data_IF_577193426816
#
_entry.id   IF_577193426816
#
_cell.length_a   1.000
_cell.length_b   1.000
_cell.length_c   1.000
_cell.angle_alpha   90.00
_cell.angle_beta   90.00
_cell.angle_gamma   90.00
#
_symmetry.space_group_name_H-M   'P 1'
#
loop_
_entity.id
_entity.type
_entity.pdbx_description
1 polymer ?
#
# COMPACT_ATOMS: atom_id res chain seq x y z
N UNK A 1 10.21 3.07 -14.91
CA UNK A 1 9.35 3.25 -13.68
C UNK A 1 9.99 3.89 -12.74
N UNK A 2 10.93 3.12 -12.01
CA UNK A 2 11.60 3.44 -10.75
C UNK A 2 11.91 5.20 -10.52
N UNK A 3 12.31 5.97 -11.78
CA UNK A 3 12.60 7.17 -11.73
C UNK A 3 11.57 7.82 -11.56
N UNK A 4 10.36 7.62 -12.08
CA UNK A 4 8.92 8.34 -12.02
C UNK A 4 7.95 7.61 -10.90
N UNK A 5 8.43 6.76 -10.41
CA UNK A 5 8.32 6.99 -8.93
C UNK A 5 8.92 7.59 -7.77
N UNK A 6 10.25 8.07 -8.32
CA UNK A 6 10.73 8.59 -6.99
C UNK A 6 10.22 9.89 -7.77
N UNK A 7 10.32 10.66 -8.43
CA UNK A 7 9.87 12.47 -9.25
C UNK A 7 8.70 12.25 -8.95
N UNK A 8 7.92 10.79 -8.67
CA UNK A 8 6.21 11.35 -8.28
C UNK A 8 5.57 11.73 -6.90
N UNK A 9 6.85 10.57 -6.15
CA UNK A 9 6.68 10.55 -4.79
C UNK A 9 7.33 11.99 -4.27
N UNK A 10 8.48 12.29 -4.87
CA UNK A 10 9.04 13.69 -4.36
C UNK A 10 8.09 14.87 -4.51
N UNK A 11 7.37 14.88 -5.60
CA UNK A 11 6.56 15.75 -6.07
C UNK A 11 4.80 15.59 -5.30
N UNK A 12 4.69 14.76 -4.82
CA UNK A 12 3.63 15.11 -3.82
C UNK A 12 4.11 15.10 -2.36
N UNK A 13 4.91 14.63 -1.80
CA UNK A 13 5.78 15.49 -0.41
C UNK A 13 5.83 16.84 -0.62
N UNK A 14 6.49 17.57 -1.35
CA UNK A 14 6.44 18.61 -1.63
C UNK A 14 5.39 19.76 -2.11
N UNK A 15 4.33 19.20 -2.60
CA UNK A 15 3.42 20.32 -2.73
C UNK A 15 2.54 20.02 -1.65
N UNK A 16 2.27 18.99 -1.29
CA UNK A 16 1.57 18.68 0.38
C UNK A 16 1.85 19.29 1.51
N UNK A 17 3.10 19.55 1.53
CA UNK A 17 4.23 20.29 2.39
C UNK A 17 4.29 21.81 1.79
N UNK A 18 4.12 22.13 0.82
CA UNK A 18 4.29 23.56 0.64
C UNK A 18 2.47 24.24 0.73
N UNK A 19 1.35 23.56 0.50
CA UNK A 19 0.30 24.10 0.05
C UNK A 19 -0.74 24.16 1.39
N UNK A 20 -0.64 25.25 1.68
CA UNK A 20 -1.73 25.32 3.61
C UNK A 20 -3.13 24.63 3.03
N UNK A 21 -3.60 24.96 2.02
CA UNK A 21 -5.21 24.13 1.52
C UNK A 21 -4.61 22.50 1.68
N UNK A 22 -4.09 22.21 1.78
CA UNK A 22 -3.61 20.48 1.66
C UNK A 22 -3.24 20.32 2.97
N UNK A 23 -2.99 20.86 3.83
CA UNK A 23 -2.71 20.29 5.07
C UNK A 23 -3.58 19.65 6.18
N UNK A 24 -4.70 18.84 5.35
CA UNK A 24 -5.30 18.35 6.67
C UNK A 24 -5.04 16.49 7.15
N UNK A 25 -5.89 16.57 8.32
CA UNK A 25 -5.72 15.13 8.88
C UNK A 25 -5.22 13.87 7.57
N UNK A 26 -6.20 13.95 7.26
CA UNK A 26 -6.16 12.91 6.22
C UNK A 26 -5.16 12.98 5.03
N UNK A 27 -4.58 13.73 4.97
CA UNK A 27 -3.65 14.47 3.87
C UNK A 27 -2.22 13.93 4.27
N UNK A 28 -2.11 13.40 5.74
CA UNK A 28 -0.82 13.11 6.15
C UNK A 28 -0.63 12.41 6.15
N UNK A 29 -1.80 11.08 5.88
CA UNK A 29 -1.71 9.24 5.85
C UNK A 29 -1.01 9.85 4.37
N UNK A 30 -1.49 10.43 3.47
CA UNK A 30 -1.12 10.72 1.33
C UNK A 30 0.13 10.77 1.73
N UNK A 31 0.90 11.79 2.45
CA UNK A 31 2.33 12.02 2.88
C UNK A 31 3.18 11.26 3.35
N UNK A 32 1.97 10.33 4.17
CA UNK A 32 3.04 9.41 4.56
C UNK A 32 3.33 8.01 3.78
N UNK A 33 2.61 7.89 2.86
CA UNK A 33 2.03 6.60 1.90
C UNK A 33 3.35 7.79 0.71
N UNK A 34 3.49 8.43 0.65
CA UNK A 34 4.63 9.30 -0.61
C UNK A 34 6.04 8.93 -0.16
N UNK A 35 6.18 9.37 1.49
CA UNK A 35 7.55 8.86 1.67
C UNK A 35 7.87 7.43 1.91
N UNK A 36 6.93 6.45 2.56
CA UNK A 36 7.35 5.39 2.07
C UNK A 36 7.57 4.67 0.66
N UNK A 37 6.83 5.12 -0.37
CA UNK A 37 7.01 4.72 -1.72
C UNK A 37 8.41 5.50 -2.24
N UNK A 38 8.46 6.83 -1.76
CA UNK A 38 9.71 7.17 -2.28
C UNK A 38 11.06 6.55 -1.70
N UNK A 39 11.06 6.51 -0.42
CA UNK A 39 12.30 5.37 0.56
C UNK A 39 12.53 4.03 -0.39
N UNK A 40 11.05 3.52 -0.55
CA UNK A 40 11.29 1.87 -1.06
C UNK A 40 11.98 2.50 -2.45
N UNK A 41 11.74 3.23 -3.52
CA UNK A 41 12.38 3.41 -4.97
C UNK A 41 13.60 3.59 -4.43
N UNK A 42 13.73 4.52 -3.79
CA UNK A 42 15.41 5.35 -3.42
C UNK A 42 16.41 4.20 -2.94
N UNK A 43 15.97 3.10 -2.17
CA UNK A 43 16.61 2.48 -1.88
C UNK A 43 16.90 1.22 -2.69
N UNK A 44 15.75 0.69 -3.35
CA UNK A 44 15.81 -0.63 -4.74
C UNK A 44 16.06 -0.48 -6.15
N UNK A 45 16.05 0.96 -6.48
CA UNK A 45 15.81 1.62 -7.98
C UNK A 45 17.16 1.47 -8.49
N UNK A 46 18.04 1.88 -7.47
CA UNK A 46 19.80 2.35 -7.92
C UNK A 46 20.53 0.87 -7.70
N UNK A 47 20.87 0.02 -6.67
CA UNK A 47 21.30 -0.85 -6.67
C UNK A 47 20.36 -2.04 -7.58
N UNK A 48 19.32 -2.32 -8.06
CA UNK A 48 19.10 -3.03 -9.58
C UNK A 48 19.39 -2.81 -10.04
N UNK A 49 19.69 -1.80 -10.81
CA UNK A 49 20.19 -1.43 -12.10
C UNK A 49 21.86 -1.77 -12.42
N UNK A 50 22.53 -1.74 -11.45
CA UNK A 50 23.78 -1.82 -11.11
C UNK A 50 24.11 -3.63 -11.22
N UNK A 51 22.91 -4.04 -10.62
CA UNK A 51 22.88 -5.75 -10.73
C UNK A 51 22.41 -5.88 -11.69
N UNK A 52 21.73 -5.55 -12.41
CA UNK A 52 21.29 -6.03 -13.99
C UNK A 52 22.68 -5.61 -14.67
N UNK A 53 22.54 -4.44 -14.52
CA UNK A 53 24.18 -4.63 -15.37
C UNK A 53 25.23 -5.21 -14.91
N UNK A 54 25.59 -5.97 -13.53
CA UNK A 54 26.38 -7.34 -13.66
C UNK A 54 25.70 -8.55 -13.76
N UNK A 55 24.56 -8.68 -13.76
CA UNK A 55 24.06 -9.99 -14.07
C UNK A 55 23.89 -10.62 -12.85
N UNK A 56 24.47 -10.31 -11.62
CA UNK A 56 24.81 -10.62 -10.07
C UNK A 56 24.27 -9.86 -9.55
N UNK A 57 23.90 -10.03 -8.28
CA UNK A 57 23.96 -9.40 -6.59
C UNK A 57 25.69 -9.27 -6.59
N UNK A 58 25.58 -7.72 -6.90
CA UNK A 58 27.22 -6.97 -6.82
C UNK A 58 27.33 -6.20 -5.38
N UNK A 59 27.02 -6.51 -4.72
CA UNK A 59 27.16 -5.79 -3.26
C UNK A 59 27.13 -6.75 -2.21
N UNK A 60 27.30 -6.71 -1.18
CA UNK A 60 27.96 -7.33 0.40
C UNK A 60 26.44 -7.91 0.32
N UNK A 61 26.53 -9.25 1.23
CA UNK A 61 25.36 -10.10 2.03
C UNK A 61 24.81 -8.96 2.95
N UNK A 62 25.31 -8.16 3.53
CA UNK A 62 24.86 -7.24 4.80
C UNK A 62 23.91 -6.10 4.03
N UNK A 63 24.00 -5.78 2.80
CA UNK A 63 23.69 -5.07 1.95
C UNK A 63 22.84 -5.67 1.30
N UNK A 64 22.75 -6.86 0.88
CA UNK A 64 21.79 -7.39 0.73
C UNK A 64 20.66 -7.33 1.39
N UNK A 65 20.93 -7.95 3.04
CA UNK A 65 19.80 -8.15 4.06
C UNK A 65 19.33 -6.75 4.11
N UNK A 66 19.84 -5.62 4.14
CA UNK A 66 19.43 -4.15 4.51
C UNK A 66 18.37 -3.90 2.96
N UNK A 67 18.94 -4.60 1.96
CA UNK A 67 18.12 -3.99 0.70
C UNK A 67 16.49 -4.89 0.86
N UNK A 68 16.56 -5.77 1.50
CA UNK A 68 15.29 -7.20 1.66
C UNK A 68 14.26 -6.48 2.65
N UNK A 69 15.55 -5.93 4.35
CA UNK A 69 14.47 -5.43 4.97
C UNK A 69 13.87 -4.14 4.68
N UNK A 70 14.81 -3.02 4.11
CA UNK A 70 13.75 -2.09 3.88
C UNK A 70 13.03 -1.99 2.60
N UNK A 71 13.50 -3.15 1.77
CA UNK A 71 11.90 -3.49 0.08
C UNK A 71 10.50 -3.58 1.35
N UNK A 72 10.77 -5.08 2.35
CA UNK A 72 9.17 -5.44 3.34
C UNK A 72 9.32 -4.18 3.82
N UNK A 73 10.06 -3.59 4.86
CA UNK A 73 9.45 -2.40 5.48
C UNK A 73 8.45 -1.32 5.18
N UNK A 74 9.23 -0.65 3.75
CA UNK A 74 8.71 0.37 3.03
C UNK A 74 7.42 -0.28 2.30
N UNK A 75 7.15 -1.74 1.91
CA UNK A 75 5.82 -2.29 1.54
C UNK A 75 5.22 -2.30 2.42
N UNK A 76 5.50 -2.96 3.67
CA UNK A 76 4.45 -3.36 4.82
C UNK A 76 3.82 -1.89 4.82
N UNK A 77 4.94 -0.66 5.28
CA UNK A 77 4.24 0.62 5.88
C UNK A 77 3.11 1.36 4.55
N UNK A 78 3.13 0.95 3.23
CA UNK A 78 2.84 1.76 2.26
C UNK A 78 1.05 0.85 2.48
N UNK A 79 1.13 -0.34 2.31
CA UNK A 79 -0.24 -1.13 2.61
C UNK A 79 -0.73 -0.78 3.74
N UNK A 80 -0.14 -1.17 4.84
CA UNK A 80 -0.88 -0.40 5.82
C UNK A 80 -1.41 1.02 6.49
N UNK A 81 -0.87 1.98 5.50
CA UNK A 81 -1.14 3.53 4.90
C UNK A 81 -2.32 3.26 4.65
N UNK A 82 -2.20 2.61 3.47
CA UNK A 82 -3.75 2.55 2.56
C UNK A 82 -4.91 2.13 3.07
N UNK A 83 -4.55 1.35 4.01
CA UNK A 83 -5.71 0.45 5.07
C UNK A 83 -6.29 1.91 5.92
N UNK A 84 -5.51 2.47 6.61
CA UNK A 84 -6.24 4.19 7.37
C UNK A 84 -6.47 4.59 6.42
N UNK A 85 -6.38 5.47 5.03
CA UNK A 85 -6.87 5.66 4.16
C UNK A 85 -8.15 5.42 3.59
N UNK A 86 -8.62 4.38 3.24
CA UNK A 86 -9.57 3.12 3.23
C UNK A 86 -10.40 3.75 3.96
N UNK A 87 -9.97 3.62 5.60
CA UNK A 87 -11.04 3.78 6.70
C UNK A 87 -11.54 5.15 6.79
N UNK A 88 -10.38 5.99 6.61
CA UNK A 88 -10.72 7.39 6.86
C UNK A 88 -12.05 7.49 5.40
N UNK A 89 -12.08 7.53 4.56
CA UNK A 89 -12.68 6.80 3.04
C UNK A 89 -14.17 6.20 3.68
N UNK A 90 -13.97 5.23 4.23
CA UNK A 90 -14.98 4.65 4.87
C UNK A 90 -16.21 5.51 5.63
N UNK A 91 -15.38 6.16 7.06
CA UNK A 91 -16.26 6.91 7.61
C UNK A 91 -16.75 7.61 7.17
N UNK A 92 -16.08 8.44 6.02
CA UNK A 92 -16.56 10.37 5.72
C UNK A 92 -17.92 10.02 5.16
N UNK A 93 -17.68 8.67 3.80
CA UNK A 93 -18.82 8.38 2.96
C UNK A 93 -20.09 7.27 3.53
N UNK A 94 -19.57 6.22 4.54
CA UNK A 94 -20.27 5.47 4.96
C UNK A 94 -21.48 6.02 5.84
N UNK A 95 -20.15 6.70 6.88
CA UNK A 95 -20.87 6.78 8.23
C UNK A 95 -21.85 8.47 8.50
N UNK A 96 -21.56 9.26 7.56
CA UNK A 96 -21.28 10.80 7.20
C UNK A 96 -21.20 11.47 8.52
N UNK A 97 -22.25 12.43 8.67
CA UNK A 97 -22.24 13.12 9.82
C UNK A 97 -22.33 12.39 11.32
N UNK A 98 -22.47 11.26 11.48
CA UNK A 98 -21.86 10.28 12.32
C UNK A 98 -20.71 9.86 12.76
N UNK A 99 -20.12 10.37 11.50
CA UNK A 99 -18.51 9.91 11.81
C UNK A 99 -17.75 10.66 12.73
N UNK A 100 -16.76 10.37 13.71
CA UNK A 100 -16.28 11.52 14.23
C UNK A 100 -14.69 11.41 13.12
N UNK A 101 -14.58 13.26 13.22
CA UNK A 101 -13.26 13.58 12.09
C UNK A 101 -12.28 13.17 11.90
N UNK A 102 -11.32 12.67 11.58
CA UNK A 102 -10.08 12.25 11.60
C UNK A 102 -9.28 13.59 12.34
N UNK A 103 -8.54 13.97 13.25
CA UNK A 103 -7.75 14.54 14.00
C UNK A 103 -6.44 14.00 13.83
N UNK A 104 -5.25 15.85 13.59
CA UNK A 104 -4.16 15.41 13.21
C UNK A 104 -3.16 14.56 14.23
N UNK A 105 -3.73 13.85 15.65
CA UNK A 105 -3.03 13.60 16.48
C UNK A 105 -3.11 11.90 16.31
N UNK A 106 -4.79 11.64 15.52
CA UNK A 106 -5.53 10.47 15.44
C UNK A 106 -5.02 9.96 14.37
N UNK A 107 -4.40 11.06 13.17
CA UNK A 107 -3.25 10.82 12.21
C UNK A 107 -2.19 10.71 12.40
N UNK A 108 -1.68 10.88 13.16
CA UNK A 108 -0.01 10.39 13.76
C UNK A 108 0.39 9.30 14.82
N UNK A 109 -0.95 8.95 15.46
CA UNK A 109 -0.82 7.69 16.15
C UNK A 109 -1.32 6.52 15.03
N UNK A 110 -1.74 6.99 13.82
CA UNK A 110 -1.97 5.60 12.94
C UNK A 110 -0.38 5.51 12.31
N UNK A 111 0.06 6.81 11.66
CA UNK A 111 1.55 6.57 11.05
C UNK A 111 1.86 5.78 11.97
N UNK A 112 2.57 6.31 13.35
CA UNK A 112 3.53 6.07 14.51
C UNK A 112 3.28 4.13 14.78
N UNK A 113 1.83 4.10 14.54
CA UNK A 113 1.31 2.73 14.88
C UNK A 113 1.94 1.66 13.76
N UNK A 114 1.52 2.02 12.32
CA UNK A 114 2.27 1.51 11.56
C UNK A 114 3.39 1.54 10.89
N UNK A 115 4.38 2.55 11.45
CA UNK A 115 5.84 2.53 11.55
C UNK A 115 6.36 0.97 12.80
N UNK A 116 6.15 1.36 13.37
CA UNK A 116 6.61 0.32 14.91
C UNK A 116 6.07 -1.05 14.39
N UNK A 117 4.90 -1.37 13.78
CA UNK A 117 4.32 -3.01 13.18
C UNK A 117 5.18 -3.05 12.13
N UNK A 118 5.13 -2.34 11.13
CA UNK A 118 6.15 -3.16 10.00
C UNK A 118 7.47 -2.98 10.42
N UNK A 119 8.34 -2.12 11.41
CA UNK A 119 9.75 -2.68 12.35
C UNK A 119 9.65 -3.54 12.53
N UNK A 120 8.42 -4.14 13.57
CA UNK A 120 8.25 -5.35 14.55
C UNK A 120 8.25 -6.45 13.47
N UNK A 121 7.77 -6.73 12.03
CA UNK A 121 7.50 -7.67 11.18
C UNK A 121 8.79 -8.07 10.48
N UNK A 122 9.39 -6.60 10.03
CA UNK A 122 10.56 -6.95 9.00
C UNK A 122 11.98 -7.02 9.49
N UNK A 123 12.09 -6.74 11.22
CA UNK A 123 13.45 -7.10 11.97
C UNK A 123 13.38 -8.36 12.13
N UNK A 124 12.68 -9.21 11.93
CA UNK A 124 12.18 -10.88 12.62
C UNK A 124 13.07 -11.36 11.92
N UNK A 125 13.52 -11.53 9.88
CA UNK A 125 14.40 -11.91 10.02
C UNK A 125 15.74 -12.21 9.99
N UNK A 126 16.57 -10.88 10.96
CA UNK A 126 17.68 -10.76 11.89
C UNK A 126 17.70 -11.51 12.97
N UNK A 127 16.67 -11.94 13.61
CA UNK A 127 16.37 -12.47 14.25
C UNK A 127 16.31 -14.74 14.32
N UNK A 128 16.75 -15.01 12.72
CA UNK A 128 16.64 -16.29 12.55
C UNK A 128 15.09 -16.90 12.15
N UNK A 129 14.10 -15.68 12.00
CA UNK A 129 12.59 -16.41 11.82
C UNK A 129 13.30 -16.09 10.39
N UNK A 130 13.16 -16.69 9.70
CA UNK A 130 13.46 -16.35 8.14
C UNK A 130 14.63 -15.69 7.88
N UNK A 131 14.92 -15.27 6.96
CA UNK A 131 16.02 -14.20 6.45
C UNK A 131 16.11 -13.51 5.07
N UNK A 132 16.89 -12.80 4.74
CA UNK A 132 16.69 -11.99 3.71
C UNK A 132 18.49 -12.71 2.89
N UNK A 133 17.93 -12.63 1.85
CA UNK A 133 18.89 -13.71 0.72
C UNK A 133 18.63 -13.13 -0.67
N UNK A 134 19.85 -12.93 -1.95
CA UNK A 134 19.61 -13.34 -3.09
C UNK A 134 18.60 -13.67 -3.62
N UNK A 135 17.42 -13.07 -4.41
CA UNK A 135 16.57 -14.15 -4.98
C UNK A 135 16.65 -13.89 -6.74
N UNK A 136 14.83 -14.30 -7.28
CA UNK A 136 14.63 -14.27 -8.75
C UNK A 136 16.10 -14.61 -9.49
N UNK A 137 16.63 -13.85 -10.31
CA UNK A 137 17.82 -13.40 -11.03
C UNK A 137 19.41 -13.18 -10.72
N UNK A 138 19.17 -13.39 -9.33
CA UNK A 138 20.00 -12.58 -8.08
C UNK A 138 20.58 -10.74 -8.61
N UNK A 139 19.57 -10.57 -9.20
CA UNK A 139 18.91 -9.22 -9.44
C UNK A 139 18.53 -8.44 -8.12
N UNK A 140 18.10 -8.78 -7.05
CA UNK A 140 17.55 -8.58 -5.82
C UNK A 140 17.68 -9.42 -4.68
N UNK A 141 17.39 -8.58 -3.67
CA UNK A 141 17.14 -9.62 -2.27
C UNK A 141 15.57 -9.73 -1.28
N UNK A 142 15.42 -10.65 -0.95
CA UNK A 142 14.35 -10.77 -0.12
C UNK A 142 14.36 -12.15 0.57
N UNK A 143 13.09 -12.15 1.14
CA UNK A 143 12.58 -12.97 2.27
C UNK A 143 12.89 -14.20 1.57
N UNK A 144 13.93 -15.46 2.07
CA UNK A 144 14.04 -16.90 1.62
C UNK A 144 12.83 -17.81 2.20
N UNK A 145 12.09 -17.85 0.75
CA UNK A 145 11.00 -18.70 0.43
C UNK A 145 11.43 -20.06 -0.43
N UNK A 146 12.83 -20.26 -0.64
CA UNK A 146 12.89 -21.61 -1.25
C UNK A 146 14.32 -22.44 0.06
N UNK A 147 14.05 -21.98 1.00
CA UNK A 147 14.43 -22.75 2.41
C UNK A 147 13.83 -23.93 2.60
N UNK A 148 13.78 -25.32 2.73
CA UNK A 148 12.84 -25.78 3.45
C UNK A 148 12.86 -26.18 4.98
N UNK A 149 12.72 -25.17 5.50
CA UNK A 149 12.50 -25.13 7.18
C UNK A 149 11.17 -24.64 7.75
N UNK A 150 10.61 -25.43 8.41
CA UNK A 150 9.72 -25.13 8.92
C UNK A 150 9.39 -23.77 9.86
N UNK A 151 10.15 -23.13 10.36
CA UNK A 151 10.66 -21.75 10.38
C UNK A 151 10.63 -21.38 9.67
N UNK A 152 11.18 -20.90 8.33
CA UNK A 152 11.10 -19.96 6.87
C UNK A 152 9.65 -19.83 6.63
N UNK A 153 8.72 -21.38 6.39
CA UNK A 153 7.60 -21.25 5.95
C UNK A 153 7.01 -20.51 6.97
N UNK A 154 6.50 -21.07 8.43
CA UNK A 154 5.72 -20.10 8.98
C UNK A 154 5.59 -18.67 9.54
N UNK A 155 6.85 -18.22 9.08
CA UNK A 155 7.10 -16.61 9.01
C UNK A 155 6.49 -16.24 7.16
N UNK A 156 7.02 -16.82 6.56
CA UNK A 156 6.15 -16.55 5.27
C UNK A 156 4.72 -16.46 5.25
N UNK A 157 4.28 -17.52 5.87
CA UNK A 157 2.72 -17.66 6.16
C UNK A 157 2.01 -16.42 6.55
N UNK A 158 2.66 -16.54 8.25
CA UNK A 158 2.18 -15.00 8.84
C UNK A 158 2.20 -14.01 7.95
N UNK A 159 3.59 -13.73 7.75
CA UNK A 159 3.58 -12.00 6.90
C UNK A 159 3.07 -11.94 5.83
N UNK A 160 3.02 -13.28 4.68
CA UNK A 160 2.01 -12.56 3.87
C UNK A 160 0.65 -13.12 4.23
N UNK A 161 0.04 -13.31 5.24
CA UNK A 161 -0.78 -13.07 5.64
C UNK A 161 -0.89 -11.37 6.51
N UNK A 162 -0.34 -11.44 7.11
CA UNK A 162 -0.11 -9.83 7.48
C UNK A 162 -0.23 -8.92 6.76
N UNK A 163 0.55 -8.75 5.34
CA UNK A 163 0.58 -7.91 4.72
C UNK A 163 -0.22 -7.64 3.82
N UNK A 164 -0.50 -9.08 2.77
CA UNK A 164 -1.39 -9.29 1.61
C UNK A 164 -2.85 -9.62 2.38
N UNK A 165 -3.18 -10.65 2.61
CA UNK A 165 -4.75 -11.39 2.72
C UNK A 165 -5.13 -10.24 3.44
N UNK A 166 -4.80 -10.00 4.81
CA UNK A 166 -5.85 -9.43 5.66
C UNK A 166 -5.84 -7.99 5.58
N UNK A 167 -5.05 -7.03 4.75
CA UNK A 167 -5.49 -6.20 4.35
C UNK A 167 -5.92 -6.04 2.95
N UNK A 168 -6.01 -7.25 2.00
CA UNK A 168 -7.07 -7.65 1.22
C UNK A 168 -8.47 -7.44 1.42
N UNK A 169 -8.55 -7.94 2.45
CA UNK A 169 -10.35 -8.83 3.24
C UNK A 169 -10.39 -6.96 3.86
N UNK A 170 -9.96 -6.40 4.41
CA UNK A 170 -10.05 -4.91 4.80
C UNK A 170 -10.79 -4.22 3.78
N UNK A 171 -9.70 -4.55 2.83
CA UNK A 171 -10.10 -3.01 1.57
C UNK A 171 -11.24 -3.42 1.14
N UNK A 172 -11.66 -4.96 0.62
CA UNK A 172 -12.85 -5.42 0.00
C UNK A 172 -14.07 -4.59 0.68
N UNK A 173 -13.97 -5.81 2.34
CA UNK A 173 -14.77 -5.20 2.99
C UNK A 173 -15.11 -3.63 2.98
N UNK A 174 -14.27 -2.83 2.95
CA UNK A 174 -14.52 -1.30 3.23
C UNK A 174 -15.50 -0.64 1.94
N UNK A 175 -14.62 -0.92 0.66
CA UNK A 175 -14.98 -0.88 -0.33
C UNK A 175 -16.37 -1.21 -0.63
N UNK A 176 -16.88 -2.76 -0.75
CA UNK A 176 -18.53 -3.08 -0.80
C UNK A 176 -19.26 -2.11 -0.33
N UNK A 177 -18.87 -1.67 1.12
CA UNK A 177 -19.68 -0.66 1.67
C UNK A 177 -20.09 0.64 1.10
N UNK A 178 -18.65 1.36 0.88
CA UNK A 178 -18.50 2.68 0.00
C UNK A 178 -19.66 2.43 -1.08
N UNK A 179 -19.32 1.54 -1.66
CA UNK A 179 -19.71 1.60 -3.56
C UNK A 179 -22.15 1.32 -2.69
N UNK A 180 -21.64 0.73 -2.00
CA UNK A 180 -23.24 0.84 -1.83
C UNK A 180 -23.94 1.96 -1.48
N UNK A 181 -23.04 2.68 -0.18
CA UNK A 181 -23.40 3.65 -0.15
C UNK A 181 -23.68 4.67 -1.22
N UNK A 182 -22.93 5.07 -1.67
CA UNK A 182 -22.65 5.95 -3.28
C UNK A 182 -23.89 5.73 -3.75
N UNK A 183 -24.41 4.59 -4.30
CA UNK A 183 -25.12 4.25 -5.26
C UNK A 183 -26.68 4.34 -4.28
N UNK A 184 -26.60 4.39 -3.09
CA UNK A 184 -27.99 4.73 -1.93
C UNK A 184 -28.00 6.11 -2.48
N UNK A 185 -27.17 6.97 -2.39
CA UNK A 185 -27.00 8.31 -1.89
C UNK A 185 -27.90 9.01 -3.27
N UNK A 186 -27.28 8.40 -4.47
CA UNK A 186 -27.53 8.98 -5.99
C UNK A 186 -28.78 8.47 -6.28
N UNK A 187 -29.18 7.26 -5.71
CA UNK A 187 -30.46 7.18 -6.03
C UNK A 187 -31.59 8.03 -5.68
N UNK A 188 -31.18 8.23 -4.13
CA UNK A 188 -31.93 9.19 -2.82
C UNK A 188 -31.84 10.29 -3.85
N UNK A 189 -31.07 10.95 -4.30
CA UNK A 189 -30.78 12.54 -4.97
C UNK A 189 -31.43 12.24 -6.24
N UNK A 190 -32.09 11.66 -7.23
CA UNK A 190 -32.84 11.37 -8.19
C UNK A 190 -34.06 11.57 -8.11
N UNK A 191 -34.32 10.52 -6.78
CA UNK A 191 -35.76 10.63 -6.77
C UNK A 191 -36.45 11.96 -5.92
N UNK A 192 -35.76 12.59 -5.34
CA UNK A 192 -35.68 13.83 -4.70
C UNK A 192 -35.44 15.06 -5.90
N UNK A 193 -34.70 15.18 -6.79
CA UNK A 193 -34.70 15.77 -7.97
C UNK A 193 -36.00 15.58 -9.07
N UNK A 194 -36.47 14.47 -8.96
CA UNK A 194 -38.23 14.07 -9.65
C UNK A 194 -38.96 14.33 -8.93
N UNK A 195 -39.34 14.66 -7.53
CA UNK A 195 -40.18 15.01 -7.13
C UNK A 195 -40.29 16.42 -7.01
N UNK A 196 -39.30 17.05 -7.01
CA UNK A 196 -38.80 18.61 -7.43
C UNK A 196 -39.29 19.67 -8.41
N UNK A 197 -39.51 18.19 -9.78
CA UNK A 197 -39.70 18.70 -11.00
C UNK A 197 -38.32 19.33 -11.86
N UNK A 198 -36.85 19.43 -10.61
CA UNK A 198 -35.90 19.72 -11.66
C UNK A 198 -34.73 18.34 -11.78
N UNK A 199 -34.16 19.30 -12.71
CA UNK A 199 -33.39 18.09 -13.73
C UNK A 199 -32.24 17.06 -12.97
N UNK A 200 -31.80 18.33 -11.95
CA UNK A 200 -30.34 18.08 -11.23
C UNK A 200 -30.43 18.65 -9.77
N UNK A 201 -30.14 18.14 -8.81
CA UNK A 201 -30.09 18.79 -7.21
C UNK A 201 -28.55 19.37 -7.01
N UNK A 202 -27.94 20.06 -7.55
CA UNK A 202 -26.69 20.59 -7.70
C UNK A 202 -26.49 21.86 -6.47
N UNK A 203 -26.71 21.13 -5.46
CA UNK A 203 -26.37 22.11 -4.17
C UNK A 203 -24.62 21.87 -3.64
N UNK A 204 -24.47 22.26 -2.88
CA UNK A 204 -22.66 22.09 -1.84
C UNK A 204 -22.61 20.73 -1.49
N UNK A 205 -23.91 20.50 -1.01
CA UNK A 205 -23.67 19.17 -0.73
C UNK A 205 -23.34 17.75 -1.37
N UNK A 206 -24.01 18.06 -2.77
CA UNK A 206 -23.81 17.14 -4.07
C UNK A 206 -22.48 17.50 -4.32
N UNK A 207 -21.96 18.51 -4.46
CA UNK A 207 -20.55 18.59 -4.72
C UNK A 207 -19.64 17.69 -4.30
N UNK A 208 -19.73 18.02 -2.47
CA UNK A 208 -18.84 17.70 -1.39
C UNK A 208 -19.12 16.36 -1.47
N UNK A 209 -20.23 15.33 -2.15
CA UNK A 209 -20.21 14.00 -1.84
C UNK A 209 -19.55 13.35 -3.27
N UNK A 210 -19.38 14.65 -4.32
CA UNK A 210 -18.69 13.75 -5.69
C UNK A 210 -17.17 14.01 -5.61
N UNK A 211 -16.81 14.92 -4.63
CA UNK A 211 -15.28 15.02 -3.98
C UNK A 211 -15.46 13.81 -3.95
N UNK A 212 -15.43 13.56 -2.39
CA UNK A 212 -15.44 12.43 -1.65
C UNK A 212 -15.05 10.97 -2.17
N UNK A 213 -16.30 10.85 -3.40
CA UNK A 213 -16.21 9.60 -4.01
C UNK A 213 -15.40 9.56 -5.02
N UNK A 214 -14.55 10.95 -5.63
CA UNK A 214 -13.14 10.77 -6.56
C UNK A 214 -12.07 10.60 -5.47
N UNK A 215 -12.13 10.83 -4.35
CA UNK A 215 -10.93 10.36 -3.92
C UNK A 215 -10.77 9.33 -3.02
N UNK A 216 -12.11 8.51 -2.88
CA UNK A 216 -12.29 6.87 -2.81
C UNK A 216 -12.01 6.40 -3.49
N UNK A 217 -11.95 6.92 -5.36
CA UNK A 217 -12.25 6.36 -6.60
C UNK A 217 -10.17 6.15 -6.64
N UNK A 218 -9.76 7.36 -6.48
CA UNK A 218 -8.47 7.72 -6.53
C UNK A 218 -7.60 6.63 -5.50
N UNK A 219 -7.75 6.45 -4.22
CA UNK A 219 -7.59 5.48 -3.42
C UNK A 219 -7.83 4.18 -3.32
N UNK A 220 -8.65 3.97 -3.99
CA UNK A 220 -9.12 2.38 -4.64
C UNK A 220 -8.21 2.19 -5.85
N UNK A 221 -7.96 2.86 -6.78
CA UNK A 221 -6.96 2.41 -7.57
C UNK A 221 -5.59 2.31 -7.33
N UNK A 222 -5.33 3.22 -6.50
CA UNK A 222 -3.65 2.96 -6.37
C UNK A 222 -3.74 1.91 -4.61
N UNK A 223 -4.44 0.96 -4.40
CA UNK A 223 -4.58 0.03 -3.84
C UNK A 223 -4.50 -1.32 -4.75
N UNK A 224 -5.21 -1.02 -5.86
CA UNK A 224 -5.56 -2.03 -6.79
C UNK A 224 -3.88 -2.38 -7.71
N UNK A 225 -3.38 -0.55 -7.84
CA UNK A 225 -2.27 -0.98 -8.38
C UNK A 225 -0.70 -1.59 -7.68
N UNK A 226 -0.91 -1.01 -6.65
CA UNK A 226 -0.37 -2.21 -5.24
C UNK A 226 -0.27 -3.52 -5.23
N UNK A 227 -1.75 -3.88 -5.31
CA UNK A 227 -2.05 -5.63 -4.91
C UNK A 227 -1.44 -6.12 -6.54
N UNK A 228 -2.13 -5.28 -7.78
CA UNK A 228 -1.43 -6.19 -9.08
C UNK A 228 0.11 -5.84 -9.31
N UNK A 229 0.86 -5.04 -8.48
CA UNK A 229 2.44 -5.35 -8.69
C UNK A 229 2.95 -6.11 -7.36
N UNK A 230 2.23 -6.88 -6.12
CA UNK A 230 2.52 -7.91 -4.95
C UNK A 230 2.17 -8.68 -5.54
N UNK A 231 1.32 -8.92 -6.48
CA UNK A 231 0.58 -10.20 -6.48
C UNK A 231 1.41 -11.17 -7.26
N UNK A 232 2.29 -11.01 -8.20
CA UNK A 232 3.82 -12.03 -8.71
C UNK A 232 4.52 -12.55 -8.01
N UNK A 233 5.16 -11.68 -7.23
CA UNK A 233 6.17 -11.85 -6.03
C UNK A 233 5.33 -13.18 -4.96
N UNK A 234 3.95 -12.40 -4.49
CA UNK A 234 3.57 -13.76 -3.97
C UNK A 234 3.11 -14.70 -4.27
N UNK A 235 2.74 -14.79 -5.50
CA UNK A 235 2.81 -16.25 -5.87
C UNK A 235 4.26 -16.93 -6.22
N UNK A 236 5.27 -16.36 -6.90
CA UNK A 236 6.66 -16.70 -6.65
C UNK A 236 7.02 -17.45 -5.24
N UNK A 237 6.47 -16.59 -4.17
CA UNK A 237 7.22 -17.10 -2.98
C UNK A 237 6.30 -18.23 -2.15
N UNK A 238 4.69 -17.95 -2.55
CA UNK A 238 3.93 -19.52 -2.56
C UNK A 238 4.47 -20.60 -3.24
N UNK A 239 4.48 -20.87 -5.11
CA UNK A 239 5.38 -21.49 -5.23
C UNK A 239 6.47 -22.39 -5.25
N UNK A 240 7.41 -21.04 -4.27
CA UNK A 240 9.00 -22.11 -3.87
C UNK A 240 8.64 -22.65 -2.99
N UNK A 241 7.93 -22.31 -1.95
CA UNK A 241 7.41 -22.85 -0.67
C UNK A 241 7.05 -24.19 -0.90
N UNK A 242 6.21 -24.20 -2.29
CA UNK A 242 5.15 -25.70 -2.65
C UNK A 242 6.28 -26.71 -3.82
N UNK A 243 7.68 -26.41 -3.91
CA UNK A 243 8.58 -26.54 -4.54
C UNK A 243 8.25 -27.04 -5.87
N UNK A 244 7.00 -25.88 -6.68
CA UNK A 244 6.98 -25.81 -7.59
C UNK A 244 6.98 -24.33 -8.19
N UNK A 245 8.28 -24.22 -8.60
CA UNK A 245 8.70 -23.20 -8.45
C UNK A 245 8.50 -21.88 -9.74
N UNK A 246 7.55 -21.37 -9.47
CA UNK A 246 6.90 -20.50 -10.74
C UNK A 246 8.07 -19.16 -11.47
N UNK A 247 9.17 -19.67 -11.42
CA UNK A 247 9.95 -18.50 -11.12
C UNK A 247 10.39 -18.87 -13.20
N UNK A 248 9.34 -17.44 -14.00
CA UNK A 248 9.78 -17.55 -15.66
C UNK A 248 10.40 -16.11 -15.52
N UNK A 249 10.53 -15.76 -16.64
CA UNK A 249 11.18 -14.43 -17.16
C UNK A 249 10.24 -13.46 -17.09
N UNK A 250 9.08 -13.70 -17.15
CA UNK A 250 7.62 -13.16 -16.79
C UNK A 250 7.67 -12.40 -15.61
N UNK A 251 7.92 -13.56 -14.65
CA UNK A 251 7.25 -12.91 -12.95
C UNK A 251 8.52 -12.67 -12.29
N UNK A 252 9.92 -12.31 -13.04
CA UNK A 252 11.11 -12.17 -12.17
C UNK A 252 11.92 -10.95 -12.86
N UNK A 253 10.95 -10.36 -13.33
CA UNK A 253 11.37 -8.66 -13.76
C UNK A 253 10.81 -7.37 -13.28
#
# INVERSE_FOLDING_TARGET
>A
LGMMSICGNAIVIWVFMNTKSLRSPANLLVVNLAISDFLMMANMFPPMVVNCYYHTWAFSAFYCELYGFFGSLFGCISIWTMIFITIDRYNVIVKGVSATPLTGSGALLRIVFVWVLAIIWTILPFFGWNRYVPEGNLTACGTDYLTKSSSSHSYLYAYGFWVYFLPLLIIIGAYSKIVTAVIAHEKGMREQAKKMGVKSLRNEEAQKTSAECRLAKVALMTVSLWFMAWTPYLIINFGGMLNKPMISPLFTI
#
